data_IF_847610071567
#
_entry.id   IF_847610071567
#
_cell.length_a   1.000
_cell.length_b   1.000
_cell.length_c   1.000
_cell.angle_alpha   90.00
_cell.angle_beta   90.00
_cell.angle_gamma   90.00
#
_symmetry.space_group_name_H-M   'P 1'
#
loop_
_entity.id
_entity.type
_entity.pdbx_description
1 polymer ?
#
# COMPACT_ATOMS: atom_id res chain seq x y z
N UNK A 1 -14.99 -9.54 -6.92
CA UNK A 1 -14.30 -8.16 -6.42
C UNK A 1 -14.73 -6.97 -6.99
N UNK A 2 -15.44 -6.81 -7.94
CA UNK A 2 -16.09 -5.50 -8.13
C UNK A 2 -17.12 -5.36 -7.35
N UNK A 3 -17.41 -5.99 -6.40
CA UNK A 3 -18.71 -5.83 -5.92
C UNK A 3 -17.74 -4.99 -4.73
N UNK A 4 -17.08 -5.23 -3.39
CA UNK A 4 -16.77 -4.92 -2.34
C UNK A 4 -16.12 -3.52 -2.66
N UNK A 5 -14.91 -3.17 -3.73
CA UNK A 5 -14.55 -1.39 -3.74
C UNK A 5 -15.98 -1.17 -4.47
N UNK A 6 -16.37 -1.47 -5.29
CA UNK A 6 -17.88 -0.63 -5.53
C UNK A 6 -18.41 -0.67 -4.56
N UNK A 7 -19.22 -1.32 -3.42
CA UNK A 7 -20.11 -0.65 -2.46
C UNK A 7 -19.33 -0.28 -1.26
N UNK A 8 -18.26 -0.17 -1.40
CA UNK A 8 -17.47 0.79 -0.78
C UNK A 8 -17.77 2.73 -0.84
N UNK A 9 -17.50 2.41 -2.85
CA UNK A 9 -17.76 3.96 -2.79
C UNK A 9 -19.17 4.08 -3.50
N UNK A 10 -20.39 3.01 -3.08
CA UNK A 10 -21.64 3.59 -3.12
C UNK A 10 -22.53 3.79 -2.22
N UNK A 11 -21.33 3.35 -0.82
CA UNK A 11 -22.01 3.60 1.03
C UNK A 11 -20.63 4.62 1.55
N UNK A 12 -20.79 5.82 0.74
CA UNK A 12 -19.27 6.10 1.15
C UNK A 12 -19.73 6.87 3.03
N UNK A 13 -21.04 6.89 3.17
CA UNK A 13 -21.73 7.43 4.64
C UNK A 13 -21.24 6.04 5.90
N UNK A 14 -21.20 4.89 5.08
CA UNK A 14 -21.13 3.62 6.10
C UNK A 14 -19.31 3.18 6.08
N UNK A 15 -19.10 3.37 4.92
CA UNK A 15 -17.39 3.43 5.04
C UNK A 15 -16.63 4.33 6.12
N UNK A 16 -17.19 5.77 5.86
CA UNK A 16 -16.41 6.71 6.52
C UNK A 16 -16.95 6.13 8.47
N UNK A 17 -18.25 5.64 8.60
CA UNK A 17 -18.54 5.26 9.81
C UNK A 17 -17.69 4.07 10.13
N UNK A 18 -17.41 2.91 9.71
CA UNK A 18 -16.67 2.02 9.74
C UNK A 18 -15.44 2.70 10.33
N UNK A 19 -14.73 2.81 9.40
CA UNK A 19 -13.24 3.44 9.27
C UNK A 19 -13.24 4.53 11.00
N UNK A 20 -14.48 5.00 11.42
CA UNK A 20 -14.07 5.92 12.44
C UNK A 20 -13.70 4.85 13.61
N UNK A 21 -14.97 4.26 13.49
CA UNK A 21 -15.29 3.13 14.49
C UNK A 21 -14.44 2.09 14.67
N UNK A 22 -13.54 1.82 13.55
CA UNK A 22 -12.39 0.82 13.96
C UNK A 22 -10.57 1.46 13.74
N UNK A 23 -11.00 3.08 13.76
CA UNK A 23 -9.35 4.09 14.13
C UNK A 23 -8.72 3.66 13.22
N UNK A 24 -9.39 3.39 11.48
CA UNK A 24 -8.63 3.22 10.12
C UNK A 24 -8.71 4.52 10.08
N UNK A 25 -7.16 4.86 10.61
CA UNK A 25 -6.76 6.39 9.65
C UNK A 25 -5.33 6.51 9.36
N UNK A 26 -4.97 7.38 8.64
CA UNK A 26 -3.68 7.10 7.85
C UNK A 26 -2.80 7.22 9.55
N UNK A 27 -1.58 7.03 9.72
CA UNK A 27 -1.13 7.14 10.99
C UNK A 27 -0.39 8.81 10.96
N UNK A 28 -0.89 9.27 12.05
CA UNK A 28 -1.00 10.66 12.25
C UNK A 28 0.44 11.17 12.11
N UNK A 29 1.36 10.69 12.85
CA UNK A 29 2.65 10.92 12.36
C UNK A 29 3.45 10.76 10.69
N UNK A 30 2.75 9.96 10.10
CA UNK A 30 3.75 9.45 8.51
C UNK A 30 3.61 10.86 8.18
N UNK A 31 2.67 11.70 7.95
CA UNK A 31 3.18 13.05 7.07
C UNK A 31 4.16 13.89 8.23
N UNK A 32 4.52 13.60 9.38
CA UNK A 32 5.33 14.25 9.53
C UNK A 32 6.71 13.61 9.91
N UNK A 33 6.75 12.54 9.41
CA UNK A 33 7.77 11.56 9.53
C UNK A 33 8.56 11.83 7.92
N UNK A 34 7.64 11.96 7.04
CA UNK A 34 8.26 11.80 5.62
C UNK A 34 8.30 13.74 5.38
N UNK A 35 7.79 14.69 5.90
CA UNK A 35 8.70 16.12 6.18
C UNK A 35 9.80 16.41 6.61
N UNK A 36 9.79 15.42 7.99
CA UNK A 36 11.39 15.50 8.71
C UNK A 36 12.33 14.57 7.79
N UNK A 37 12.13 13.91 7.47
CA UNK A 37 13.22 12.91 6.26
C UNK A 37 13.40 13.90 5.27
N UNK A 38 12.64 14.71 4.10
CA UNK A 38 12.71 15.70 3.62
C UNK A 38 13.81 17.08 3.75
N UNK A 39 13.21 17.33 4.92
CA UNK A 39 14.25 18.65 5.52
C UNK A 39 16.08 18.27 6.05
N UNK A 40 15.70 17.21 6.19
CA UNK A 40 17.02 16.65 6.57
C UNK A 40 18.11 16.28 5.31
N UNK A 41 17.55 15.71 4.33
CA UNK A 41 17.68 15.49 2.94
C UNK A 41 18.07 13.59 2.62
N UNK A 42 17.06 13.30 3.26
CA UNK A 42 17.66 11.65 3.28
C UNK A 42 16.38 10.97 2.09
N UNK A 43 15.82 11.48 1.42
CA UNK A 43 14.98 11.33 0.97
C UNK A 43 14.45 12.52 -0.33
N UNK A 44 13.89 12.10 -1.34
CA UNK A 44 13.70 13.00 -2.40
C UNK A 44 12.17 13.34 -1.64
N UNK A 45 11.70 15.19 -2.11
CA UNK A 45 10.61 15.87 -1.97
C UNK A 45 9.25 14.87 -2.60
N UNK A 46 8.72 14.33 -1.62
CA UNK A 46 7.20 13.75 -2.13
C UNK A 46 5.64 14.32 -1.35
N UNK A 47 5.08 14.38 -2.14
CA UNK A 47 3.88 14.52 -1.01
C UNK A 47 3.66 13.63 -0.50
N UNK A 48 3.66 13.59 0.88
CA UNK A 48 3.09 12.04 1.57
C UNK A 48 2.02 11.27 1.09
N UNK A 49 0.79 11.79 0.54
CA UNK A 49 -0.68 11.47 0.69
C UNK A 49 -0.29 10.43 -1.05
N UNK A 50 0.56 10.96 -1.73
CA UNK A 50 1.17 10.54 -3.27
C UNK A 50 1.83 8.76 -2.64
N UNK A 51 2.75 9.15 -1.27
CA UNK A 51 3.41 7.64 -1.33
C UNK A 51 2.43 6.79 -0.66
N UNK A 52 1.85 7.19 0.45
CA UNK A 52 0.80 6.78 1.57
C UNK A 52 -0.14 5.96 0.36
N UNK A 53 -1.08 6.57 -0.50
CA UNK A 53 -1.89 5.57 -1.44
C UNK A 53 -1.00 4.76 -2.58
N UNK A 54 0.75 5.28 -3.24
CA UNK A 54 1.29 4.14 -3.78
C UNK A 54 1.32 3.03 -3.32
N UNK A 55 1.74 3.19 -1.77
CA UNK A 55 2.10 1.67 -0.73
C UNK A 55 0.47 1.12 -0.62
N UNK A 56 -0.49 1.58 -0.52
CA UNK A 56 -1.77 0.84 -0.33
C UNK A 56 -1.85 -0.14 -1.68
N UNK A 57 -1.66 0.91 -2.73
CA UNK A 57 -1.56 0.37 -4.08
C UNK A 57 -1.44 -1.26 -4.47
N UNK A 58 0.30 -0.54 -3.98
CA UNK A 58 1.12 -2.13 -3.96
C UNK A 58 0.51 -3.06 -2.88
N UNK A 59 0.27 -2.98 -2.17
CA UNK A 59 -0.34 -4.14 -0.87
C UNK A 59 -1.33 -4.64 -1.36
N UNK A 60 -2.49 -4.12 -1.53
CA UNK A 60 -3.53 -4.30 -2.28
C UNK A 60 -4.54 -5.07 -3.28
N UNK A 61 -3.36 -4.41 -4.80
CA UNK A 61 -3.57 -5.22 -5.80
C UNK A 61 -3.26 -6.45 -6.05
N UNK A 62 -2.56 -7.44 -5.39
CA UNK A 62 -2.00 -8.36 -5.52
C UNK A 62 -3.56 -9.29 -5.13
N UNK A 63 -4.00 -8.24 -3.91
CA UNK A 63 -5.41 -9.57 -3.82
C UNK A 63 -6.41 -9.19 -4.25
N UNK A 64 -6.68 -7.98 -5.25
CA UNK A 64 -7.90 -7.73 -6.10
C UNK A 64 -7.18 -8.09 -7.82
N UNK A 65 -6.19 -8.66 -7.84
CA UNK A 65 -5.62 -8.87 -8.94
C UNK A 65 -5.48 -10.31 -8.89
N UNK A 66 -5.94 -11.23 -8.12
CA UNK A 66 -5.30 -12.28 -7.57
C UNK A 66 -5.16 -13.44 -8.97
N UNK A 67 -7.03 -13.87 -8.86
CA UNK A 67 -7.00 -14.37 -10.60
C UNK A 67 -5.91 -14.58 -11.97
N UNK A 68 -5.79 -12.61 -12.34
CA UNK A 68 -4.93 -12.24 -12.84
C UNK A 68 -3.48 -12.75 -13.11
N UNK A 69 -2.68 -12.31 -11.92
CA UNK A 69 -1.94 -12.73 -11.26
C UNK A 69 -1.49 -14.26 -11.45
N UNK A 70 -2.11 -15.07 -10.75
CA UNK A 70 -1.76 -16.65 -10.73
C UNK A 70 -1.87 -16.76 -12.12
N UNK A 71 -3.14 -16.69 -12.72
CA UNK A 71 -2.80 -16.93 -13.96
C UNK A 71 -1.74 -16.28 -15.41
N UNK A 72 -1.50 -15.27 -15.08
CA UNK A 72 -0.39 -14.33 -16.16
C UNK A 72 1.15 -15.25 -15.80
N UNK A 73 1.07 -15.63 -14.42
CA UNK A 73 2.53 -16.07 -13.86
C UNK A 73 2.29 -17.46 -13.43
N UNK A 74 1.31 -18.29 -14.17
CA UNK A 74 1.15 -19.81 -14.09
C UNK A 74 0.99 -20.64 -12.68
N UNK A 75 0.93 -19.81 -11.31
CA UNK A 75 1.24 -20.13 -9.97
C UNK A 75 -0.05 -21.11 -9.74
N UNK A 76 0.51 -21.67 -9.14
CA UNK A 76 -0.92 -22.63 -8.04
C UNK A 76 -0.96 -21.95 -6.92
N UNK A 77 -1.70 -22.19 -5.65
CA UNK A 77 -1.90 -21.67 -4.60
C UNK A 77 -0.83 -21.33 -3.82
N UNK A 78 -0.11 -22.56 -3.58
CA UNK A 78 0.85 -22.84 -2.68
C UNK A 78 1.93 -21.71 -2.75
N UNK A 79 2.51 -21.68 -4.16
CA UNK A 79 2.85 -20.39 -4.85
C UNK A 79 2.77 -19.11 -5.04
N UNK A 80 1.83 -18.83 -5.19
CA UNK A 80 0.78 -17.24 -4.98
C UNK A 80 1.04 -17.11 -3.26
N UNK A 81 0.79 -18.23 -2.59
CA UNK A 81 1.46 -17.76 -1.03
C UNK A 81 2.53 -17.31 -0.69
N UNK A 82 3.49 -18.15 -1.38
CA UNK A 82 4.98 -18.15 -1.10
C UNK A 82 5.43 -16.53 -1.73
N UNK A 83 4.72 -16.52 -3.29
CA UNK A 83 4.70 -15.11 -3.39
C UNK A 83 4.85 -13.87 -2.85
N UNK A 84 3.20 -13.78 -2.25
CA UNK A 84 2.71 -12.74 -1.40
C UNK A 84 3.37 -12.84 0.03
N UNK A 85 4.20 -13.71 0.42
CA UNK A 85 5.15 -13.66 1.61
C UNK A 85 6.40 -12.97 1.33
N UNK A 86 7.36 -13.35 -0.06
CA UNK A 86 8.24 -12.49 -0.44
C UNK A 86 8.18 -10.70 -0.67
N UNK A 87 6.96 -10.82 -1.10
CA UNK A 87 6.20 -9.51 -1.63
C UNK A 87 6.62 -8.33 -0.01
N UNK A 88 6.46 -9.11 1.06
CA UNK A 88 7.07 -8.01 2.41
C UNK A 88 8.23 -7.80 2.41
N UNK A 89 9.17 -8.14 1.97
CA UNK A 89 10.87 -8.03 1.99
C UNK A 89 11.07 -7.27 0.69
N UNK A 90 10.13 -7.58 -0.31
CA UNK A 90 10.86 -6.86 -1.56
C UNK A 90 9.98 -5.34 -1.99
N UNK A 91 8.92 -5.25 -0.93
CA UNK A 91 8.20 -4.05 -1.01
C UNK A 91 9.04 -2.90 -0.33
N UNK A 92 9.52 -3.51 0.85
CA UNK A 92 10.35 -1.83 1.62
C UNK A 92 11.50 -1.86 0.80
N UNK A 93 12.32 -2.42 0.25
CA UNK A 93 13.06 -1.87 -0.52
C UNK A 93 12.76 -1.04 -1.85
N UNK A 94 12.14 -1.78 -2.21
CA UNK A 94 11.32 -1.26 -3.42
C UNK A 94 11.13 0.20 -3.20
N UNK A 95 10.04 0.50 -2.10
CA UNK A 95 9.50 1.69 -1.34
C UNK A 95 10.75 2.53 -1.25
N UNK A 96 11.37 2.04 -0.87
CA UNK A 96 12.72 3.03 0.34
C UNK A 96 13.62 3.12 -0.93
N UNK A 97 13.48 2.73 -2.48
CA UNK A 97 14.58 3.04 -3.73
C UNK A 97 13.55 3.75 -4.42
N UNK A 98 12.00 3.76 -4.53
CA UNK A 98 11.56 4.34 -5.24
C UNK A 98 11.62 6.13 -4.74
N UNK A 99 12.04 6.03 -3.37
CA UNK A 99 11.73 7.80 -2.87
C UNK A 99 13.46 8.08 -2.68
N UNK A 100 14.45 7.26 -3.53
CA UNK A 100 15.60 7.53 -2.89
C UNK A 100 16.16 7.56 -1.25
N UNK A 101 15.24 7.09 -0.94
CA UNK A 101 16.00 6.97 0.44
C UNK A 101 17.65 7.05 1.27
N UNK A 102 18.13 7.62 1.88
CA UNK A 102 19.42 7.52 2.02
C UNK A 102 19.89 6.18 2.83
N UNK A 103 20.56 5.20 2.69
CA UNK A 103 20.65 4.05 3.42
C UNK A 103 22.04 4.66 3.91
N UNK A 104 21.99 4.96 5.32
CA UNK A 104 23.65 4.93 6.14
C UNK A 104 23.99 4.03 6.27
#
# INVERSE_FOLDING_TARGET
>A
MQFVIQEMNNHPKELRNFMSENDIHPPASFGVQIKKEIEEGNMDPIDPRQLLISIVGLILFPFIAQVMVTTVFDLEEEDYLGFLKNRKEFLTDFILNAINYKRS
#
